data_IF_694080611616
#
_entry.id   IF_694080611616
#
_cell.length_a   1.000
_cell.length_b   1.000
_cell.length_c   1.000
_cell.angle_alpha   90.00
_cell.angle_beta   90.00
_cell.angle_gamma   90.00
#
_symmetry.space_group_name_H-M   'P 1'
#
loop_
_entity.id
_entity.type
_entity.pdbx_description
1 polymer ?
#
# COMPACT_ATOMS: atom_id res chain seq x y z
N UNK A 1 17.32 -2.14 -34.49
CA UNK A 1 16.57 -3.41 -33.91
C UNK A 1 16.82 -3.26 -32.18
N UNK A 2 16.16 -3.75 -31.38
CA UNK A 2 15.81 -3.17 -30.00
C UNK A 2 15.91 -4.69 -29.51
N UNK A 3 16.66 -4.62 -28.55
CA UNK A 3 17.06 -6.23 -27.45
C UNK A 3 16.50 -5.63 -26.10
N UNK A 4 15.72 -6.61 -25.47
CA UNK A 4 15.60 -6.53 -24.49
C UNK A 4 16.00 -7.52 -23.74
N UNK A 5 16.91 -7.22 -22.17
CA UNK A 5 17.83 -8.95 -21.81
C UNK A 5 17.01 -8.58 -20.26
N UNK A 6 17.07 -9.68 -19.36
CA UNK A 6 16.82 -9.31 -18.02
C UNK A 6 18.09 -10.37 -17.16
N UNK A 7 18.59 -9.19 -16.92
CA UNK A 7 20.18 -9.61 -16.79
C UNK A 7 20.30 -10.08 -14.54
N UNK A 8 19.03 -9.83 -14.63
CA UNK A 8 18.58 -10.32 -13.09
C UNK A 8 17.30 -10.37 -12.75
N UNK A 9 16.59 -11.25 -11.40
CA UNK A 9 15.09 -10.46 -10.84
C UNK A 9 14.83 -9.21 -10.75
N UNK A 10 14.32 -8.22 -11.44
CA UNK A 10 13.92 -7.09 -11.62
C UNK A 10 15.06 -5.99 -11.74
N UNK A 11 16.07 -6.56 -12.80
CA UNK A 11 17.12 -5.60 -13.35
C UNK A 11 17.32 -6.04 -15.07
N UNK A 12 16.70 -4.77 -16.16
CA UNK A 12 16.10 -5.37 -17.00
C UNK A 12 17.20 -4.29 -17.84
N UNK A 13 17.90 -5.08 -18.79
CA UNK A 13 18.48 -3.88 -19.71
C UNK A 13 17.93 -3.81 -21.14
N UNK A 14 17.78 -2.31 -22.23
CA UNK A 14 17.16 -2.51 -23.33
C UNK A 14 18.38 -1.69 -24.18
N UNK A 15 18.44 -2.18 -25.20
CA UNK A 15 19.34 -2.04 -25.99
C UNK A 15 18.47 -1.41 -27.40
N UNK A 16 18.92 -0.38 -28.34
CA UNK A 16 18.65 -0.08 -29.52
C UNK A 16 19.72 0.34 -30.50
N UNK A 17 19.77 -0.37 -31.42
CA UNK A 17 20.93 -0.43 -32.71
C UNK A 17 20.33 0.44 -33.51
N UNK A 18 21.41 0.78 -34.43
CA UNK A 18 21.23 1.54 -35.91
C UNK A 18 20.10 2.89 -35.59
N UNK A 19 21.01 3.58 -34.94
CA UNK A 19 20.34 5.36 -34.35
C UNK A 19 21.43 5.86 -35.24
N UNK A 20 20.47 7.01 -35.90
CA UNK A 20 21.56 7.70 -37.29
C UNK A 20 21.81 8.94 -36.39
N UNK A 21 22.81 9.67 -36.49
CA UNK A 21 23.00 11.84 -36.35
C UNK A 21 21.90 12.10 -36.75
N UNK A 22 21.06 12.32 -36.39
CA UNK A 22 19.52 13.20 -36.46
C UNK A 22 18.72 12.40 -35.82
N UNK A 23 18.78 11.19 -35.60
CA UNK A 23 17.16 10.17 -35.14
C UNK A 23 16.77 10.52 -33.84
N UNK A 24 15.60 10.61 -33.37
CA UNK A 24 15.00 10.99 -32.56
C UNK A 24 14.19 9.37 -31.86
N UNK A 25 15.08 8.62 -30.71
CA UNK A 25 14.14 7.72 -30.39
C UNK A 25 13.59 7.67 -29.10
N UNK A 26 11.93 7.32 -29.23
CA UNK A 26 10.94 7.52 -27.73
C UNK A 26 10.93 5.82 -27.73
N UNK A 27 11.13 5.74 -26.19
CA UNK A 27 10.80 5.00 -25.41
C UNK A 27 9.54 4.62 -24.24
N UNK A 28 8.84 3.85 -24.59
CA UNK A 28 7.86 4.07 -23.90
C UNK A 28 7.78 2.95 -22.32
N UNK A 29 7.35 2.99 -21.31
CA UNK A 29 7.73 1.91 -20.38
C UNK A 29 5.78 2.09 -19.96
N UNK A 30 5.32 1.01 -19.66
CA UNK A 30 3.87 1.03 -18.93
C UNK A 30 4.19 -0.42 -18.06
N UNK A 31 4.05 -0.04 -16.88
CA UNK A 31 4.17 -1.25 -15.75
C UNK A 31 2.46 -0.55 -14.86
N UNK A 32 2.16 -1.65 -14.18
CA UNK A 32 1.37 -1.49 -12.90
C UNK A 32 2.02 -2.03 -11.62
N UNK A 33 2.02 -1.57 -10.33
CA UNK A 33 2.09 -1.91 -9.07
C UNK A 33 1.26 -1.15 -8.16
N UNK A 34 1.50 -2.55 -6.76
CA UNK A 34 0.35 -2.54 -5.99
C UNK A 34 0.94 -1.67 -4.73
N UNK A 35 0.56 -0.61 -4.66
CA UNK A 35 0.87 0.16 -3.21
C UNK A 35 0.24 -0.53 -2.00
N UNK A 36 1.52 -0.42 -1.29
CA UNK A 36 0.57 -1.62 0.06
C UNK A 36 0.48 -0.21 1.31
N UNK A 37 -0.87 -0.22 1.64
CA UNK A 37 -1.10 0.90 3.10
C UNK A 37 0.16 0.49 4.25
N UNK A 38 1.02 1.33 3.93
CA UNK A 38 1.47 1.23 5.43
C UNK A 38 1.84 2.01 6.49
N UNK A 39 1.13 1.79 8.11
CA UNK A 39 0.93 2.71 9.05
C UNK A 39 0.33 3.95 8.81
N UNK A 40 -0.93 3.25 8.10
CA UNK A 40 -2.01 4.78 7.52
C UNK A 40 -1.90 5.71 6.37
N UNK A 41 -0.28 5.42 5.83
CA UNK A 41 0.26 5.92 4.64
C UNK A 41 0.45 5.36 3.05
N UNK A 42 0.01 5.83 1.95
CA UNK A 42 0.68 5.37 1.15
C UNK A 42 1.80 5.66 0.80
N UNK A 43 2.25 4.98 0.41
CA UNK A 43 3.79 6.00 -0.88
C UNK A 43 4.24 5.64 -1.94
N UNK A 44 4.10 6.25 -3.01
CA UNK A 44 4.70 6.18 -4.01
C UNK A 44 5.82 6.20 -4.24
N UNK A 45 7.17 5.50 -5.10
CA UNK A 45 8.02 6.13 -5.42
C UNK A 45 9.17 6.23 -6.57
N UNK A 46 8.91 7.18 -7.78
CA UNK A 46 9.84 7.01 -8.48
C UNK A 46 10.81 6.82 -8.38
N UNK A 47 12.03 5.58 -8.53
CA UNK A 47 13.45 5.90 -8.66
C UNK A 47 14.26 6.85 -10.06
N UNK A 48 14.74 8.00 -9.49
CA UNK A 48 15.24 8.68 -10.77
C UNK A 48 16.84 8.78 -10.92
N UNK A 49 16.93 8.01 -9.37
CA UNK A 49 18.72 8.03 -9.22
C UNK A 49 19.35 6.24 -9.50
N UNK A 50 19.62 6.05 -9.96
CA UNK A 50 20.73 5.00 -9.88
C UNK A 50 21.82 4.94 -9.51
N UNK A 51 21.73 4.49 -8.01
CA UNK A 51 22.94 4.66 -7.15
C UNK A 51 23.89 3.14 -7.78
N UNK A 52 25.11 3.56 -7.27
CA UNK A 52 26.16 2.68 -7.04
C UNK A 52 25.75 1.17 -6.46
N UNK A 53 26.14 0.39 -7.28
CA UNK A 53 25.66 -1.21 -7.11
C UNK A 53 26.94 -1.74 -6.32
N UNK A 54 27.19 -1.68 -5.35
CA UNK A 54 27.84 -2.04 -4.69
C UNK A 54 28.23 -3.93 -5.38
N UNK A 55 29.12 -4.11 -6.48
CA UNK A 55 29.96 -5.32 -7.38
C UNK A 55 31.36 -5.65 -5.85
N UNK A 56 31.01 -6.39 -5.03
CA UNK A 56 32.13 -7.06 -4.19
C UNK A 56 33.25 -7.20 -5.35
N UNK A 57 34.73 -6.60 -5.12
CA UNK A 57 35.51 -6.52 -6.35
C UNK A 57 35.95 -8.34 -6.10
N UNK A 58 35.70 -9.38 -5.83
CA UNK A 58 35.60 -11.24 -5.34
C UNK A 58 35.34 -11.25 -6.75
N UNK A 59 36.40 -12.02 -7.84
CA UNK A 59 36.42 -13.34 -8.60
C UNK A 59 36.12 -13.13 -9.66
N UNK A 60 35.70 -12.28 -10.72
CA UNK A 60 35.38 -12.53 -11.86
C UNK A 60 35.55 -11.35 -13.11
N UNK A 61 36.58 -10.94 -12.69
CA UNK A 61 36.93 -9.89 -13.31
C UNK A 61 37.78 -10.67 -14.47
N UNK A 62 37.63 -11.94 -14.85
CA UNK A 62 37.27 -12.26 -16.45
C UNK A 62 36.21 -12.14 -17.01
N UNK A 63 36.71 -11.31 -18.06
CA UNK A 63 35.13 -11.40 -19.38
C UNK A 63 34.19 -11.60 -19.53
N UNK A 64 33.29 -10.41 -19.48
CA UNK A 64 31.83 -9.87 -19.50
C UNK A 64 31.84 -9.02 -18.66
N UNK A 65 32.69 -7.70 -18.42
CA UNK A 65 32.10 -7.01 -17.37
C UNK A 65 30.83 -6.08 -17.02
N UNK A 66 30.31 -6.87 -15.83
CA UNK A 66 28.74 -6.04 -15.73
C UNK A 66 28.53 -4.51 -16.04
N UNK A 67 28.68 -4.36 -17.34
CA UNK A 67 28.77 -3.04 -18.15
C UNK A 67 27.23 -2.20 -17.39
N UNK A 68 25.98 -3.10 -16.92
CA UNK A 68 25.05 -2.49 -16.34
C UNK A 68 25.05 -2.14 -15.06
N UNK A 69 26.24 -2.31 -14.23
CA UNK A 69 26.49 -1.89 -13.02
C UNK A 69 27.45 -0.82 -13.37
N UNK A 70 28.17 -0.79 -14.24
CA UNK A 70 28.81 0.80 -14.41
C UNK A 70 27.77 2.03 -14.96
N UNK A 71 26.98 2.54 -13.93
CA UNK A 71 26.37 3.65 -14.76
C UNK A 71 27.01 4.66 -14.63
N UNK A 72 26.90 5.62 -15.28
CA UNK A 72 28.06 7.00 -15.48
C UNK A 72 27.71 7.67 -14.69
N UNK A 73 28.62 7.93 -13.61
CA UNK A 73 28.47 9.18 -12.68
C UNK A 73 28.31 10.15 -13.13
N UNK A 74 27.92 11.31 -12.93
CA UNK A 74 28.20 12.97 -12.85
C UNK A 74 28.96 13.25 -11.73
N UNK A 75 30.10 14.42 -12.15
CA UNK A 75 30.83 14.27 -10.69
C UNK A 75 29.85 15.18 -9.55
N UNK A 76 29.85 15.38 -8.57
CA UNK A 76 29.08 16.36 -7.57
C UNK A 76 29.51 17.49 -8.08
N UNK A 77 28.06 18.51 -8.83
CA UNK A 77 27.55 19.82 -9.11
C UNK A 77 28.09 19.83 -10.44
N UNK A 78 28.34 18.49 -11.42
CA UNK A 78 28.01 19.16 -12.52
C UNK A 78 26.26 19.17 -12.67
N UNK A 79 26.14 19.77 -13.91
CA UNK A 79 24.95 20.24 -15.01
C UNK A 79 24.40 18.75 -15.04
N UNK A 80 23.06 18.64 -15.02
CA UNK A 80 22.13 16.99 -15.41
C UNK A 80 22.48 17.16 -16.70
N UNK A 81 22.41 16.31 -17.11
CA UNK A 81 22.72 15.74 -18.75
C UNK A 81 21.75 15.87 -19.45
N UNK A 82 20.18 15.63 -18.66
CA UNK A 82 18.93 15.10 -19.29
C UNK A 82 18.18 15.70 -18.30
N UNK A 83 16.91 16.38 -18.43
CA UNK A 83 15.70 16.47 -17.68
C UNK A 83 14.91 15.93 -17.82
N UNK A 84 13.94 15.74 -16.70
CA UNK A 84 13.00 14.76 -16.32
C UNK A 84 11.75 15.29 -15.64
N UNK A 85 10.28 14.87 -15.83
CA UNK A 85 8.92 15.62 -15.30
C UNK A 85 8.53 14.97 -14.96
N UNK A 86 7.36 14.66 -13.45
CA UNK A 86 6.34 14.09 -13.66
C UNK A 86 5.28 14.85 -13.21
N UNK A 87 4.25 13.88 -14.04
CA UNK A 87 3.03 14.19 -13.56
C UNK A 87 1.91 12.98 -13.16
N UNK A 88 1.95 13.71 -11.82
CA UNK A 88 0.50 12.51 -11.09
C UNK A 88 -0.91 12.84 -11.30
N UNK A 89 -1.60 11.78 -11.42
CA UNK A 89 -3.16 11.87 -11.01
C UNK A 89 -3.39 10.67 -10.33
N UNK A 90 -3.53 11.53 -8.81
CA UNK A 90 -4.32 10.48 -7.44
C UNK A 90 -5.75 10.36 -7.46
N UNK A 91 -6.05 9.41 -7.72
CA UNK A 91 -7.75 9.16 -7.54
C UNK A 91 -8.32 8.20 -6.37
N UNK A 92 -9.22 8.49 -5.86
CA UNK A 92 -9.49 7.62 -4.85
C UNK A 92 -11.02 7.44 -4.19
N UNK A 93 -11.47 6.68 -3.35
CA UNK A 93 -12.86 6.65 -3.39
C UNK A 93 -12.81 7.21 -2.20
N UNK A 94 -11.51 7.54 -1.19
CA UNK A 94 -11.61 7.72 0.03
C UNK A 94 -11.23 9.19 -0.08
N UNK A 95 -11.64 10.30 0.42
CA UNK A 95 -10.98 11.71 0.71
C UNK A 95 -9.57 11.52 0.76
N UNK A 96 -8.83 12.53 0.03
CA UNK A 96 -7.08 12.29 0.26
C UNK A 96 -6.56 13.18 1.48
N UNK A 97 -5.99 12.84 2.27
CA UNK A 97 -5.84 14.00 3.50
C UNK A 97 -3.85 13.78 3.46
N UNK A 98 -2.91 14.64 4.16
CA UNK A 98 -2.01 14.69 4.42
C UNK A 98 -0.87 14.35 2.67
N UNK A 99 -1.67 14.60 2.09
CA UNK A 99 -0.44 14.83 0.83
C UNK A 99 0.79 15.56 0.54
N UNK A 100 1.83 14.97 0.49
CA UNK A 100 2.78 15.84 0.49
C UNK A 100 4.28 15.06 0.03
N UNK A 101 5.23 15.48 -0.90
CA UNK A 101 6.70 15.35 -1.34
C UNK A 101 7.65 15.56 -0.44
N UNK A 102 8.29 15.17 0.38
CA UNK A 102 9.88 15.18 0.85
C UNK A 102 10.22 15.40 -0.04
N UNK A 103 10.55 14.76 -1.05
CA UNK A 103 11.92 15.15 -1.97
C UNK A 103 12.53 16.06 -2.96
N UNK A 104 11.04 16.46 -3.25
CA UNK A 104 10.79 17.92 -3.84
C UNK A 104 9.78 18.45 -4.52
N UNK A 105 10.12 20.31 -4.44
CA UNK A 105 8.76 20.75 -4.37
C UNK A 105 7.58 20.60 -5.33
N UNK A 106 6.51 20.22 -4.82
CA UNK A 106 5.19 20.13 -6.20
C UNK A 106 3.91 21.07 -6.16
N UNK A 107 3.56 21.29 -7.13
CA UNK A 107 2.06 22.24 -7.40
C UNK A 107 0.80 20.77 -7.25
N UNK A 108 0.46 21.35 -6.64
CA UNK A 108 -1.01 20.43 -6.22
C UNK A 108 -2.41 21.13 -6.68
N UNK A 109 -2.83 20.92 -7.47
CA UNK A 109 -4.84 20.81 -7.92
C UNK A 109 -5.16 19.64 -7.32
N UNK A 110 -6.10 20.13 -6.27
CA UNK A 110 -7.11 19.07 -5.68
C UNK A 110 -8.47 19.41 -6.25
N UNK A 111 -8.78 19.15 -7.24
CA UNK A 111 -10.51 19.57 -7.67
C UNK A 111 -11.37 19.34 -6.92
N UNK A 112 -11.33 18.12 -6.21
CA UNK A 112 -12.23 17.55 -5.41
C UNK A 112 -11.57 16.77 -4.28
N UNK A 113 -12.20 16.28 -3.05
CA UNK A 113 -11.56 15.58 -1.69
C UNK A 113 -10.81 14.19 -2.38
N UNK A 114 -11.22 13.86 -3.21
CA UNK A 114 -11.07 12.05 -3.63
C UNK A 114 -10.00 12.24 -5.01
N UNK A 115 -9.37 13.46 -5.49
CA UNK A 115 -8.59 13.44 -6.59
C UNK A 115 -7.63 14.60 -6.35
N UNK A 116 -6.21 14.20 -7.01
CA UNK A 116 -5.46 15.79 -7.14
C UNK A 116 -4.47 15.20 -7.86
N UNK A 117 -4.32 16.34 -8.62
CA UNK A 117 -3.19 16.31 -9.79
C UNK A 117 -1.51 16.58 -8.97
N UNK A 118 -0.61 16.66 -9.59
CA UNK A 118 0.58 16.60 -8.38
C UNK A 118 1.64 16.58 -9.98
N UNK A 119 2.23 17.68 -10.00
CA UNK A 119 3.50 17.90 -10.93
C UNK A 119 4.76 18.88 -10.40
N UNK A 120 5.64 18.70 -10.89
CA UNK A 120 6.77 19.49 -10.01
C UNK A 120 6.65 20.81 -10.10
N UNK A 121 7.26 21.46 -9.12
CA UNK A 121 7.23 22.80 -8.74
C UNK A 121 7.98 23.70 -8.82
N UNK A 122 9.75 23.02 -9.24
CA UNK A 122 10.49 24.12 -9.21
C UNK A 122 11.17 23.84 -10.31
N UNK A 123 12.39 24.31 -11.25
CA UNK A 123 12.88 23.66 -12.57
C UNK A 123 13.81 22.98 -12.08
N UNK A 124 14.22 23.62 -11.04
CA UNK A 124 15.57 23.13 -9.98
C UNK A 124 15.70 21.50 -10.13
N UNK A 125 14.75 21.06 -9.91
CA UNK A 125 13.71 19.70 -9.61
C UNK A 125 14.13 18.69 -11.19
N UNK A 126 14.18 18.97 -11.90
CA UNK A 126 13.79 18.65 -12.99
C UNK A 126 15.13 17.56 -13.70
N UNK A 127 16.38 17.87 -12.61
CA UNK A 127 17.51 17.20 -13.20
C UNK A 127 17.97 15.04 -12.59
N UNK A 128 16.68 15.45 -12.09
CA UNK A 128 16.75 13.88 -11.77
C UNK A 128 17.95 13.19 -10.73
N UNK A 129 18.31 14.32 -9.92
CA UNK A 129 19.23 14.23 -9.05
C UNK A 129 18.96 13.29 -7.82
N UNK A 130 17.59 13.11 -7.41
CA UNK A 130 16.75 12.39 -6.29
C UNK A 130 15.81 11.49 -6.80
N UNK A 131 15.51 10.53 -5.97
CA UNK A 131 13.95 10.00 -6.34
C UNK A 131 13.16 10.58 -5.85
N UNK A 132 11.77 10.47 -6.74
CA UNK A 132 10.60 11.49 -6.52
C UNK A 132 9.86 10.20 -5.69
N UNK A 133 9.19 11.10 -3.82
CA UNK A 133 8.77 10.15 -3.41
C UNK A 133 7.81 10.79 -2.92
N UNK A 134 6.23 10.63 -3.33
CA UNK A 134 4.74 11.11 -3.01
C UNK A 134 4.10 9.93 -2.08
N UNK A 135 3.78 11.03 -1.05
CA UNK A 135 2.84 10.37 0.02
C UNK A 135 1.77 10.89 0.54
N UNK A 136 0.71 10.13 0.84
CA UNK A 136 -0.64 10.39 1.12
C UNK A 136 -1.34 9.37 1.94
N UNK A 137 -2.46 9.92 2.88
CA UNK A 137 -3.21 9.52 3.87
C UNK A 137 -4.62 9.00 3.12
N UNK A 138 -5.37 8.45 3.54
CA UNK A 138 -7.06 8.62 3.40
C UNK A 138 -7.84 9.03 4.35
N UNK A 139 -8.72 10.12 4.23
CA UNK A 139 -9.64 10.52 5.49
C UNK A 139 -10.51 9.39 6.09
N UNK A 140 -10.38 9.14 7.14
CA UNK A 140 -11.51 8.48 8.60
C UNK A 140 -10.98 7.99 9.37
N UNK A 141 -12.14 8.28 10.24
CA UNK A 141 -11.76 6.80 11.39
C UNK A 141 -12.66 6.59 11.42
N UNK A 142 -13.76 6.15 10.96
CA UNK A 142 -14.84 5.51 10.59
C UNK A 142 -14.62 4.39 9.38
N UNK A 143 -15.10 3.06 9.27
CA UNK A 143 -15.07 2.60 8.29
C UNK A 143 -15.75 3.25 7.17
N UNK A 144 -14.75 3.29 6.34
CA UNK A 144 -15.25 3.61 4.77
C UNK A 144 -14.71 2.87 3.91
N UNK A 145 -15.67 2.45 2.79
CA UNK A 145 -15.89 2.11 1.36
C UNK A 145 -16.17 2.60 0.24
N UNK A 146 -15.76 2.61 -0.69
CA UNK A 146 -15.82 3.21 -2.34
C UNK A 146 -15.47 2.22 -2.95
N UNK A 147 -16.16 2.28 -4.77
CA UNK A 147 -16.30 1.47 -5.36
C UNK A 147 -15.60 2.57 -6.99
N UNK A 148 -14.70 1.65 -7.42
CA UNK A 148 -14.56 2.56 -8.55
C UNK A 148 -14.48 1.21 -9.67
N UNK A 149 -14.97 2.09 -11.04
CA UNK A 149 -15.16 1.15 -11.76
C UNK A 149 -14.62 1.86 -13.35
N UNK A 150 -14.27 0.89 -14.12
CA UNK A 150 -13.34 0.99 -15.04
C UNK A 150 -14.19 0.22 -16.52
N UNK A 151 -14.44 1.06 -17.44
CA UNK A 151 -15.21 1.09 -18.38
C UNK A 151 -13.95 0.40 -19.73
N UNK A 152 -13.86 -0.81 -19.98
CA UNK A 152 -12.86 -1.12 -21.35
C UNK A 152 -13.32 -1.68 -22.61
N UNK A 153 -13.39 -1.76 -23.17
CA UNK A 153 -13.80 -2.10 -24.80
C UNK A 153 -14.34 -3.72 -25.07
N UNK A 154 -13.48 -3.72 -24.22
CA UNK A 154 -13.71 -5.59 -24.11
C UNK A 154 -14.56 -6.47 -22.85
N UNK A 155 -13.81 -5.81 -21.86
CA UNK A 155 -14.42 -6.01 -19.84
C UNK A 155 -14.35 -4.70 -19.10
N UNK A 156 -15.46 -5.02 -18.47
CA UNK A 156 -15.83 -3.98 -17.25
C UNK A 156 -15.15 -4.35 -16.30
N UNK A 157 -14.14 -3.43 -15.46
CA UNK A 157 -13.51 -3.62 -13.87
C UNK A 157 -13.95 -2.74 -13.12
N UNK A 158 -14.14 -3.89 -11.50
CA UNK A 158 -14.15 -2.58 -10.26
C UNK A 158 -13.32 -3.04 -9.62
N UNK A 159 -13.31 -1.95 -8.65
CA UNK A 159 -12.30 -2.27 -7.51
C UNK A 159 -13.26 -1.97 -6.39
N UNK A 160 -13.52 -2.92 -5.34
CA UNK A 160 -13.71 -2.56 -4.13
C UNK A 160 -12.99 -2.13 -3.17
N UNK A 161 -12.68 -0.70 -2.48
CA UNK A 161 -11.80 -0.51 -1.55
C UNK A 161 -12.44 -0.48 -0.07
N UNK A 162 -12.41 -0.88 0.78
CA UNK A 162 -12.72 -0.86 2.34
C UNK A 162 -11.56 -0.32 3.31
N UNK A 163 -11.63 0.33 3.59
CA UNK A 163 -10.71 0.70 5.07
C UNK A 163 -11.47 0.91 6.30
N UNK A 164 -11.11 0.01 7.03
CA UNK A 164 -11.04 -0.27 8.44
C UNK A 164 -10.82 0.66 8.88
N UNK A 165 -11.15 1.58 10.55
CA UNK A 165 -10.86 2.32 11.25
C UNK A 165 -9.49 2.06 11.85
N UNK A 166 -8.55 2.99 12.21
CA UNK A 166 -7.36 2.60 12.87
C UNK A 166 -7.37 2.46 14.07
N UNK A 167 -8.53 2.68 14.86
CA UNK A 167 -8.71 1.70 16.27
C UNK A 167 -10.54 1.83 16.21
N UNK A 168 -10.54 0.93 16.54
CA UNK A 168 -12.31 0.29 16.90
C UNK A 168 -12.56 0.82 18.05
N UNK A 169 -13.50 2.04 18.69
CA UNK A 169 -13.54 2.73 19.50
C UNK A 169 -15.20 1.72 20.24
N UNK A 170 -15.02 1.90 21.50
CA UNK A 170 -16.17 0.55 22.24
C UNK A 170 -17.64 1.34 21.54
N UNK A 171 -17.77 2.38 21.33
CA UNK A 171 -19.28 2.96 20.80
C UNK A 171 -19.53 2.28 18.92
N UNK A 172 -18.35 1.93 18.57
CA UNK A 172 -18.36 0.85 17.07
C UNK A 172 -18.75 -0.22 17.25
N UNK A 173 -18.71 -0.78 18.41
CA UNK A 173 -19.33 -2.16 18.82
C UNK A 173 -20.58 -2.07 19.02
N UNK A 174 -21.48 -3.05 18.21
CA UNK A 174 -22.59 -2.96 18.71
C UNK A 174 -22.64 -4.29 19.71
N UNK A 175 -23.83 -3.88 20.30
CA UNK A 175 -24.68 -4.65 21.45
C UNK A 175 -24.70 -6.13 20.91
N UNK A 176 -24.13 -6.82 22.04
CA UNK A 176 -24.21 -8.32 21.92
C UNK A 176 -25.20 -9.06 23.06
N UNK A 177 -25.85 -10.08 22.40
CA UNK A 177 -27.24 -10.99 23.11
C UNK A 177 -25.94 -12.09 22.72
N UNK A 178 -25.97 -12.44 24.74
CA UNK A 178 -25.26 -14.03 24.90
C UNK A 178 -26.32 -14.76 25.24
N UNK A 179 -26.13 -16.06 24.72
CA UNK A 179 -26.96 -16.69 25.15
C UNK A 179 -26.15 -18.18 26.29
N UNK A 180 -26.64 -18.05 27.18
CA UNK A 180 -25.83 -19.32 28.21
C UNK A 180 -26.83 -20.69 28.19
N UNK A 181 -26.20 -21.63 27.76
CA UNK A 181 -26.41 -22.77 28.03
C UNK A 181 -26.07 -24.32 29.12
N UNK A 182 -26.56 -24.06 30.22
CA UNK A 182 -26.20 -24.62 31.50
C UNK A 182 -26.46 -26.16 31.02
N UNK A 183 -25.79 -27.17 31.23
CA UNK A 183 -25.95 -28.50 31.66
C UNK A 183 -26.20 -28.55 32.68
N UNK A 184 -26.84 -29.00 33.37
CA UNK A 184 -27.42 -29.02 34.99
C UNK A 184 -28.08 -30.89 35.46
N UNK A 185 -27.51 -31.88 33.93
CA UNK A 185 -27.70 -33.26 34.00
C UNK A 185 -27.15 -33.98 35.54
N UNK A 186 -27.81 -35.22 35.57
CA UNK A 186 -27.00 -35.53 36.82
C UNK A 186 -25.02 -35.60 37.26
N UNK A 187 -24.65 -35.84 36.03
CA UNK A 187 -23.18 -36.09 35.99
C UNK A 187 -22.65 -34.38 35.86
N UNK A 188 -23.50 -33.40 36.12
CA UNK A 188 -22.94 -32.28 36.35
C UNK A 188 -23.00 -32.20 38.09
N UNK A 189 -23.56 -32.58 38.54
CA UNK A 189 -24.14 -32.90 39.94
C UNK A 189 -22.58 -32.49 41.06
N UNK A 190 -22.15 -31.46 41.60
CA UNK A 190 -20.88 -30.86 42.35
C UNK A 190 -19.84 -30.13 41.93
N UNK A 191 -18.73 -30.48 41.88
CA UNK A 191 -17.64 -29.63 41.30
C UNK A 191 -18.02 -28.94 39.78
N UNK A 192 -18.52 -29.85 38.54
CA UNK A 192 -18.47 -28.83 37.54
C UNK A 192 -19.84 -28.39 37.30
N UNK A 193 -20.63 -28.04 37.99
CA UNK A 193 -21.76 -27.67 37.66
C UNK A 193 -21.63 -25.76 38.71
N UNK A 194 -20.47 -26.16 39.99
CA UNK A 194 -20.18 -25.13 40.38
C UNK A 194 -19.41 -24.28 39.54
N UNK A 195 -18.17 -25.16 39.10
CA UNK A 195 -17.13 -24.18 38.16
C UNK A 195 -17.49 -23.68 36.80
N UNK A 196 -18.88 -24.76 36.39
CA UNK A 196 -19.83 -23.52 35.22
C UNK A 196 -20.46 -22.24 35.70
N UNK A 197 -20.87 -22.58 36.97
CA UNK A 197 -21.85 -21.45 37.50
C UNK A 197 -20.74 -20.11 37.80
N UNK A 198 -19.71 -20.39 38.32
CA UNK A 198 -18.67 -19.23 38.82
C UNK A 198 -18.31 -19.00 37.13
N UNK A 199 -18.08 -19.73 36.49
CA UNK A 199 -17.73 -19.23 34.95
C UNK A 199 -18.60 -18.21 34.36
N UNK A 200 -20.15 -18.54 34.75
CA UNK A 200 -21.34 -17.76 33.94
C UNK A 200 -21.41 -16.54 34.74
N UNK A 201 -20.75 -16.26 36.18
CA UNK A 201 -20.84 -15.15 36.60
C UNK A 201 -19.67 -14.55 36.50
N UNK A 202 -18.29 -14.59 36.31
CA UNK A 202 -16.97 -14.20 35.57
C UNK A 202 -17.60 -13.38 34.24
N UNK A 203 -17.98 -14.26 33.76
CA UNK A 203 -18.38 -13.79 31.97
C UNK A 203 -19.73 -12.65 32.20
N UNK A 204 -20.50 -12.75 33.55
CA UNK A 204 -21.89 -11.98 32.98
C UNK A 204 -21.21 -10.55 33.83
N UNK A 205 -20.28 -10.29 34.61
CA UNK A 205 -19.87 -9.43 35.15
C UNK A 205 -18.98 -8.68 34.23
N UNK A 206 -18.13 -9.21 33.48
CA UNK A 206 -17.31 -8.82 32.37
C UNK A 206 -18.34 -8.32 31.45
N UNK A 207 -19.36 -8.50 31.03
CA UNK A 207 -20.34 -8.13 30.16
C UNK A 207 -20.25 -6.42 29.86
N UNK A 208 -20.28 -5.84 28.88
CA UNK A 208 -20.85 -4.04 28.58
C UNK A 208 -21.88 -3.56 29.44
N UNK A 209 -22.66 -2.48 29.43
CA UNK A 209 -24.26 -2.37 30.20
C UNK A 209 -24.91 -2.36 28.82
N UNK A 210 -24.23 -2.15 27.98
CA UNK A 210 -25.30 -2.46 26.22
C UNK A 210 -25.35 -4.08 25.93
N UNK A 211 -24.67 -4.96 26.25
CA UNK A 211 -24.74 -6.29 25.89
C UNK A 211 -25.97 -6.65 27.02
N UNK A 212 -26.59 -7.61 26.76
CA UNK A 212 -27.86 -8.64 27.38
C UNK A 212 -27.23 -9.69 26.99
N UNK A 213 -27.96 -10.49 28.43
CA UNK A 213 -28.10 -12.23 28.49
C UNK A 213 -29.37 -12.82 28.79
N UNK A 214 -29.06 -14.13 28.55
CA UNK A 214 -29.76 -15.06 28.58
C UNK A 214 -29.49 -16.33 29.09
N UNK A 215 -30.23 -16.73 30.66
CA UNK A 215 -29.86 -18.32 30.41
C UNK A 215 -30.75 -19.18 30.60
N UNK A 216 -30.15 -20.35 29.79
CA UNK A 216 -31.00 -21.57 29.43
C UNK A 216 -30.52 -22.91 30.08
N UNK A 217 -30.89 -23.40 30.57
CA UNK A 217 -30.96 -24.81 30.98
C UNK A 217 -31.30 -26.31 30.36
N UNK A 218 -30.48 -26.73 29.82
CA UNK A 218 -30.17 -28.31 29.41
C UNK A 218 -30.18 -29.26 30.62
N UNK A 219 -31.17 -30.22 30.56
CA UNK A 219 -30.97 -31.43 31.01
C UNK A 219 -31.32 -32.87 30.04
N UNK A 220 -30.76 -33.69 30.15
CA UNK A 220 -31.05 -35.21 29.88
C UNK A 220 -32.12 -35.26 30.37
N UNK A 221 -33.21 -35.74 29.74
CA UNK A 221 -34.37 -36.84 30.60
C UNK A 221 -33.90 -37.95 29.57
N UNK A 222 -33.82 -38.63 30.88
CA UNK A 222 -33.83 -40.34 30.80
C UNK A 222 -34.90 -40.95 30.18
#
# INVERSE_FOLDING_TARGET
ASLLEQQRPNVFTMKVANIMPGDTVNIELHYTEMLVLTEGTYEFVFPAVVGPRYVSPSSDQKEGGHEWAAAPYQEKNAAPKGTYDIAVSLSTVVPITGLACASHKINVEQPVDSSARIALGDPADHGGDRDFILRWQLAGQAVKSGLMLNTGEKENFFMLMVQPPERVSAEDIPSREYIFVLDVSGSMFGYPLDTAKELIEDMVSNLRETDTFKIGRASCRE
#
